data_IF_432056289535
#
_entry.id   IF_432056289535
#
_cell.length_a   1.000
_cell.length_b   1.000
_cell.length_c   1.000
_cell.angle_alpha   90.00
_cell.angle_beta   90.00
_cell.angle_gamma   90.00
#
_symmetry.space_group_name_H-M   'P 1'
#
loop_
_entity.id
_entity.type
_entity.pdbx_description
1 polymer ?
#
# COMPACT_ATOMS: atom_id res chain seq x y z
N UNK A 1 2.49 21.91 -13.71
CA UNK A 1 3.24 21.24 -12.64
C UNK A 1 2.98 22.13 -11.41
N UNK A 2 3.00 21.65 -10.39
CA UNK A 2 2.76 22.36 -9.24
C UNK A 2 3.91 22.76 -8.59
N UNK A 3 4.00 24.48 -8.57
CA UNK A 3 5.44 24.86 -7.87
C UNK A 3 5.38 25.06 -6.58
N UNK A 4 5.48 24.07 -6.39
CA UNK A 4 5.73 23.93 -4.70
C UNK A 4 7.03 24.73 -4.21
N UNK A 5 6.83 25.83 -3.77
CA UNK A 5 7.62 27.06 -3.10
C UNK A 5 7.51 26.38 -1.62
N UNK A 6 8.71 26.76 -1.17
CA UNK A 6 8.53 26.64 0.29
C UNK A 6 8.09 27.84 1.19
N UNK A 7 7.12 27.78 1.78
CA UNK A 7 6.83 28.79 1.98
C UNK A 7 7.90 29.72 3.23
N UNK A 8 7.89 31.11 3.21
CA UNK A 8 8.69 31.71 4.54
C UNK A 8 8.53 31.56 5.93
N UNK A 9 6.74 31.36 6.49
CA UNK A 9 7.00 30.54 7.40
C UNK A 9 7.23 29.36 7.81
N UNK A 10 7.86 28.55 7.01
CA UNK A 10 9.00 27.63 7.23
C UNK A 10 10.50 28.13 8.08
N UNK A 11 10.64 27.27 9.15
CA UNK A 11 12.19 27.53 9.65
C UNK A 11 12.94 27.43 9.09
N UNK A 12 12.98 26.54 7.81
CA UNK A 12 14.30 25.83 6.68
C UNK A 12 14.01 26.57 5.73
N UNK A 13 13.36 27.44 5.34
CA UNK A 13 13.10 28.68 4.22
C UNK A 13 13.94 29.76 4.80
N UNK A 14 13.63 30.31 6.13
CA UNK A 14 14.62 31.28 7.21
C UNK A 14 15.96 31.28 6.84
N UNK A 15 16.36 29.69 7.32
CA UNK A 15 17.75 28.69 7.74
C UNK A 15 18.24 29.53 6.15
N UNK A 16 17.68 28.73 4.95
CA UNK A 16 18.34 28.94 3.52
C UNK A 16 18.61 30.53 3.05
N UNK A 17 17.95 31.04 3.39
CA UNK A 17 17.85 32.94 3.27
C UNK A 17 18.85 33.52 3.91
N UNK A 18 19.16 32.76 5.34
CA UNK A 18 20.47 33.26 5.74
C UNK A 18 21.91 32.86 5.42
N UNK A 19 21.61 31.80 4.83
CA UNK A 19 22.66 30.99 4.34
C UNK A 19 23.16 31.99 3.17
N UNK A 20 22.54 33.05 2.33
CA UNK A 20 22.56 33.06 1.05
C UNK A 20 21.84 32.60 -0.39
N UNK A 21 20.95 31.46 0.29
CA UNK A 21 19.94 31.08 -0.66
C UNK A 21 18.80 31.76 -1.15
N UNK A 22 18.37 32.03 -2.19
CA UNK A 22 17.14 32.66 -3.05
C UNK A 22 15.79 31.95 -3.17
N UNK A 23 14.74 31.87 -3.53
CA UNK A 23 13.81 31.17 -3.86
C UNK A 23 13.78 31.21 -5.08
N UNK A 24 13.41 29.87 -5.49
CA UNK A 24 13.83 29.65 -6.93
C UNK A 24 14.87 29.34 -7.69
N UNK A 25 16.51 29.68 -6.91
CA UNK A 25 17.54 29.32 -6.94
C UNK A 25 17.71 27.88 -6.95
N UNK A 26 19.05 26.98 -7.75
CA UNK A 26 19.16 25.77 -7.15
C UNK A 26 20.42 25.99 -6.55
N UNK A 27 20.78 24.87 -5.24
CA UNK A 27 21.80 24.98 -4.54
C UNK A 27 23.05 24.70 -5.28
N UNK A 28 23.91 24.57 -4.29
CA UNK A 28 25.22 24.43 -4.78
C UNK A 28 26.45 26.22 -5.48
N UNK A 29 27.46 25.91 -5.60
CA UNK A 29 28.70 27.41 -5.65
C UNK A 29 27.88 28.11 -7.13
N UNK A 30 27.72 27.39 -8.29
CA UNK A 30 26.94 27.36 -9.49
C UNK A 30 25.39 27.80 -9.28
N UNK A 31 24.73 27.38 -8.34
CA UNK A 31 23.48 27.26 -8.16
C UNK A 31 23.03 26.10 -9.93
N UNK A 32 23.81 25.32 -9.43
CA UNK A 32 23.61 24.19 -10.37
C UNK A 32 22.50 22.85 -9.80
N UNK A 33 22.46 22.70 -8.65
CA UNK A 33 21.24 21.65 -8.02
C UNK A 33 20.07 22.33 -8.80
N UNK A 34 19.29 20.58 -8.61
CA UNK A 34 17.94 20.95 -9.13
C UNK A 34 16.90 21.90 -7.97
N UNK A 35 16.04 22.70 -8.95
CA UNK A 35 15.28 23.43 -7.89
C UNK A 35 13.87 22.50 -7.52
N UNK A 36 13.29 21.62 -8.20
CA UNK A 36 12.19 20.85 -7.98
C UNK A 36 13.23 19.83 -7.42
N UNK A 37 12.19 19.05 -6.19
CA UNK A 37 12.22 18.01 -6.11
C UNK A 37 12.24 16.53 -6.66
N UNK A 38 12.82 15.47 -6.20
CA UNK A 38 12.87 14.57 -7.38
C UNK A 38 11.16 13.70 -7.26
N UNK A 39 10.78 13.59 -8.07
CA UNK A 39 9.37 12.85 -8.20
C UNK A 39 9.93 11.20 -8.16
N UNK A 40 9.12 10.37 -7.72
CA UNK A 40 9.42 9.49 -7.30
C UNK A 40 7.80 8.59 -7.32
N UNK A 41 8.32 7.33 -7.63
CA UNK A 41 6.75 5.91 -8.34
C UNK A 41 6.30 5.30 -6.67
N UNK A 42 5.35 5.45 -6.55
CA UNK A 42 4.88 4.83 -5.24
C UNK A 42 4.68 3.67 -5.50
N UNK A 43 4.94 2.51 -5.70
CA UNK A 43 4.56 0.91 -6.26
C UNK A 43 3.31 0.69 -5.05
N UNK A 44 2.19 0.28 -4.95
CA UNK A 44 1.23 -0.37 -4.51
C UNK A 44 0.62 -1.56 -5.07
N UNK A 45 1.58 -2.18 -5.96
CA UNK A 45 0.60 -3.65 -6.62
C UNK A 45 2.19 -4.67 -6.36
N UNK A 46 1.71 -5.58 -6.35
CA UNK A 46 2.70 -6.63 -6.37
C UNK A 46 3.09 -7.48 -8.03
N UNK A 47 2.85 -6.11 -9.21
CA UNK A 47 3.22 -6.53 -10.23
C UNK A 47 5.27 -6.67 -10.33
N UNK A 48 5.59 -7.56 -11.48
CA UNK A 48 6.87 -7.55 -11.87
C UNK A 48 7.60 -6.22 -12.71
N UNK A 49 8.69 -5.89 -12.47
CA UNK A 49 9.17 -4.85 -13.17
C UNK A 49 9.27 -4.46 -14.59
N UNK A 50 8.99 -3.63 -14.94
CA UNK A 50 8.83 -2.89 -16.23
C UNK A 50 6.91 -3.58 -17.26
N UNK A 51 6.00 -3.62 -16.24
CA UNK A 51 4.60 -3.41 -16.12
C UNK A 51 4.52 -1.97 -16.59
N UNK A 52 3.34 -1.45 -16.73
CA UNK A 52 2.94 -0.31 -17.02
C UNK A 52 3.44 0.55 -16.06
N UNK A 53 3.69 1.71 -16.88
CA UNK A 53 4.75 3.09 -16.00
C UNK A 53 3.76 3.28 -14.94
N UNK A 54 3.79 3.88 -13.65
CA UNK A 54 3.10 4.65 -12.57
C UNK A 54 3.76 5.52 -12.46
N UNK A 55 2.35 6.53 -12.56
CA UNK A 55 2.94 8.14 -12.20
C UNK A 55 3.61 8.59 -11.62
N UNK A 56 4.86 9.29 -11.59
CA UNK A 56 6.05 9.41 -10.79
C UNK A 56 5.28 10.76 -9.71
N UNK A 57 5.42 11.34 -8.53
CA UNK A 57 4.42 12.12 -7.50
C UNK A 57 5.94 12.72 -6.51
N UNK A 58 5.55 13.52 -6.00
CA UNK A 58 6.72 14.19 -5.01
C UNK A 58 6.14 13.65 -3.76
N UNK A 59 6.40 12.37 -3.00
CA UNK A 59 5.98 11.94 -1.79
C UNK A 59 6.12 12.55 -0.19
N UNK A 60 7.32 13.37 -0.66
CA UNK A 60 7.88 14.05 0.39
C UNK A 60 6.86 15.95 1.15
N UNK A 61 6.08 16.31 0.02
CA UNK A 61 5.77 17.44 0.52
C UNK A 61 4.60 17.26 1.27
N UNK A 62 4.38 17.21 2.15
CA UNK A 62 3.70 16.32 3.62
C UNK A 62 2.70 17.76 3.21
N UNK A 63 1.56 17.79 2.43
CA UNK A 63 0.02 18.50 3.03
C UNK A 63 0.51 16.69 3.25
N UNK A 64 -0.23 16.71 5.04
CA UNK A 64 -0.99 15.54 5.57
C UNK A 64 -2.40 15.75 4.79
N UNK A 65 -2.73 15.00 4.04
CA UNK A 65 -3.55 14.06 3.69
C UNK A 65 -3.85 13.19 4.32
N UNK A 66 -4.93 13.62 5.40
CA UNK A 66 -5.05 12.70 6.83
C UNK A 66 -6.06 11.65 5.83
N UNK A 67 -4.53 10.62 5.48
CA UNK A 67 -5.48 9.29 4.78
C UNK A 67 -6.24 8.41 5.97
N UNK A 68 -7.29 9.30 5.79
CA UNK A 68 -8.77 8.27 6.29
C UNK A 68 -8.58 7.63 5.46
N UNK A 69 -8.66 6.03 5.85
CA UNK A 69 -8.89 4.86 5.53
C UNK A 69 -9.99 5.05 4.64
N UNK A 70 -10.49 5.08 3.52
CA UNK A 70 -11.26 4.91 2.88
C UNK A 70 -12.52 3.95 3.53
N UNK A 71 -13.25 4.79 4.46
CA UNK A 71 -14.48 3.76 5.08
C UNK A 71 -15.20 2.85 4.15
N UNK A 72 -14.80 1.57 4.32
CA UNK A 72 -15.31 0.35 3.53
C UNK A 72 -16.95 1.36 3.49
N UNK A 73 -17.52 1.18 2.29
CA UNK A 73 -19.31 1.37 1.94
C UNK A 73 -19.68 0.56 3.09
N UNK A 74 -21.21 1.12 3.62
CA UNK A 74 -21.46 0.61 4.60
C UNK A 74 -22.26 -0.61 3.96
N UNK A 75 -21.49 -2.01 4.57
CA UNK A 75 -21.42 -3.39 3.98
C UNK A 75 -22.98 -3.48 4.41
N UNK A 76 -24.34 -3.96 3.50
CA UNK A 76 -25.59 -4.19 4.61
C UNK A 76 -25.68 -5.42 5.71
N UNK A 77 -25.97 -4.34 6.57
CA UNK A 77 -25.74 -5.83 7.72
C UNK A 77 -26.83 -7.04 7.73
N UNK A 78 -26.04 -7.87 7.10
CA UNK A 78 -26.93 -9.31 7.13
C UNK A 78 -28.41 -9.29 7.98
N UNK A 79 -29.34 -9.84 8.43
CA UNK A 79 -30.59 -10.07 8.99
C UNK A 79 -29.73 -11.28 10.09
N UNK A 80 -30.60 -11.48 11.22
CA UNK A 80 -29.98 -12.85 11.53
C UNK A 80 -30.11 -14.05 10.65
N UNK A 81 -31.29 -13.77 9.98
CA UNK A 81 -31.92 -15.61 9.43
C UNK A 81 -30.78 -15.07 8.41
N UNK A 82 -30.28 -15.11 7.26
CA UNK A 82 -29.00 -14.66 6.61
C UNK A 82 -27.83 -15.32 7.46
N UNK A 83 -27.26 -14.25 8.55
CA UNK A 83 -26.06 -15.11 9.35
C UNK A 83 -26.35 -16.10 9.49
N UNK A 84 -27.19 -16.99 9.71
CA UNK A 84 -27.65 -18.50 10.05
C UNK A 84 -27.30 -19.34 8.43
N UNK A 85 -28.29 -18.85 7.55
CA UNK A 85 -28.03 -19.45 6.79
C UNK A 85 -26.86 -19.60 6.01
N UNK A 86 -25.96 -18.55 5.77
CA UNK A 86 -24.72 -18.84 5.71
C UNK A 86 -23.87 -19.74 6.47
N UNK A 87 -24.02 -19.81 7.78
CA UNK A 87 -23.26 -20.21 8.90
C UNK A 87 -23.27 -21.86 8.13
N UNK A 88 -24.63 -22.38 8.28
CA UNK A 88 -25.24 -23.89 7.76
C UNK A 88 -24.45 -23.94 6.49
N UNK A 89 -24.53 -22.92 5.41
CA UNK A 89 -23.86 -23.60 4.47
C UNK A 89 -22.23 -23.77 4.28
N UNK A 90 -21.28 -23.26 5.13
CA UNK A 90 -20.27 -22.85 5.89
C UNK A 90 -19.55 -24.22 6.48
N UNK A 91 -20.53 -24.72 7.05
CA UNK A 91 -20.76 -26.21 7.57
C UNK A 91 -20.91 -27.04 6.99
N UNK A 92 -21.73 -26.76 6.09
CA UNK A 92 -21.49 -27.90 4.97
C UNK A 92 -20.97 -28.34 4.45
N UNK A 93 -20.27 -26.67 4.04
CA UNK A 93 -18.73 -26.99 3.19
C UNK A 93 -18.14 -27.30 3.55
N UNK A 94 -17.25 -27.46 5.05
CA UNK A 94 -16.71 -27.97 5.92
C UNK A 94 -16.85 -29.35 6.25
N UNK A 95 -18.12 -29.73 6.23
CA UNK A 95 -17.84 -31.25 6.36
C UNK A 95 -17.60 -31.72 4.81
N UNK A 96 -18.44 -31.43 3.87
CA UNK A 96 -17.96 -31.64 2.52
C UNK A 96 -16.49 -31.61 2.00
N UNK A 97 -15.51 -30.71 2.92
CA UNK A 97 -14.11 -30.78 2.89
C UNK A 97 -13.63 -31.45 3.66
N UNK A 98 -14.05 -32.02 4.60
CA UNK A 98 -13.58 -33.20 5.65
C UNK A 98 -14.13 -34.58 4.68
N UNK A 99 -14.76 -34.46 4.37
CA UNK A 99 -15.42 -35.70 3.72
C UNK A 99 -14.55 -36.26 2.63
N UNK A 100 -14.86 -35.29 2.21
CA UNK A 100 -13.54 -35.27 0.82
C UNK A 100 -11.91 -35.97 0.90
N UNK A 101 -12.02 -35.22 2.19
CA UNK A 101 -10.24 -35.00 2.67
C UNK A 101 -9.96 -37.02 3.26
N UNK A 102 -11.22 -37.54 3.89
CA UNK A 102 -10.78 -38.71 4.00
C UNK A 102 -10.98 -39.28 3.44
N UNK A 103 -12.00 -39.47 2.32
CA UNK A 103 -12.39 -40.40 0.73
C UNK A 103 -10.95 -40.16 0.24
N UNK A 104 -10.29 -39.24 -0.35
CA UNK A 104 -9.02 -39.05 -0.71
C UNK A 104 -7.91 -39.42 -0.26
N UNK A 105 -7.65 -39.00 1.17
CA UNK A 105 -6.50 -39.07 1.72
C UNK A 105 -6.46 -40.29 2.67
N UNK A 106 -7.27 -41.26 3.09
CA UNK A 106 -7.85 -41.90 3.55
C UNK A 106 -7.30 -43.48 3.98
N UNK A 107 -6.81 -43.58 1.98
CA UNK A 107 -5.74 -45.51 2.28
C UNK A 107 -4.24 -44.40 1.88
N UNK A 108 -3.73 -43.05 2.36
CA UNK A 108 -2.32 -42.71 2.56
C UNK A 108 -1.75 -43.17 3.54
N UNK A 109 -0.93 -44.44 3.05
CA UNK A 109 -0.06 -45.13 4.44
C UNK A 109 0.82 -44.53 5.13
N UNK A 110 0.33 -44.27 6.76
CA UNK A 110 1.00 -43.79 7.64
C UNK A 110 2.52 -43.84 7.44
N UNK A 111 3.40 -42.77 7.25
CA UNK A 111 4.93 -42.86 7.08
C UNK A 111 5.62 -41.94 5.82
N UNK A 112 4.68 -41.76 5.14
CA UNK A 112 5.34 -40.65 3.68
C UNK A 112 5.50 -39.22 4.27
N UNK A 113 6.00 -38.95 5.77
CA UNK A 113 6.58 -37.97 6.42
C UNK A 113 7.94 -37.91 6.46
N UNK A 114 8.52 -38.80 6.40
CA UNK A 114 9.93 -39.68 6.27
C UNK A 114 10.74 -39.50 5.63
N UNK A 115 10.19 -38.91 4.34
CA UNK A 115 10.68 -38.93 2.94
C UNK A 115 11.09 -37.13 2.52
N UNK A 116 10.85 -36.69 3.60
CA UNK A 116 11.00 -34.75 3.72
C UNK A 116 11.63 -34.49 4.97
N UNK A 117 12.50 -35.22 4.82
CA UNK A 117 13.88 -34.76 5.79
C UNK A 117 15.21 -34.54 4.98
#
# INVERSE_FOLDING_TARGET
MGEHEIPPSNKGYKMLTSMGWKAGEGLGAEKQGRKAPVPTCFKRDRAGLGKKNLPLHVTHTSVVTVVTKPTPPPQPKLTAFEKRQLQQEKEAMEKKHTSFARDLYGDMADGYEEYFQ
#
